data_IF_716292422329
#
_entry.id   IF_716292422329
#
_cell.length_a   1.000
_cell.length_b   1.000
_cell.length_c   1.000
_cell.angle_alpha   90.00
_cell.angle_beta   90.00
_cell.angle_gamma   90.00
#
_symmetry.space_group_name_H-M   'P 1'
#
loop_
_entity.id
_entity.type
_entity.pdbx_description
1 polymer ?
#
# COMPACT_ATOMS: atom_id res chain seq x y z
N UNK A 1 -8.02 -13.90 16.70
CA UNK A 1 -6.88 -13.54 15.99
C UNK A 1 -6.16 -14.96 14.46
N UNK A 2 -6.58 -14.60 13.92
CA UNK A 2 -5.56 -15.41 12.54
C UNK A 2 -5.19 -16.14 12.98
N UNK A 3 -4.15 -17.69 12.44
CA UNK A 3 -3.10 -18.07 12.51
C UNK A 3 -2.38 -17.71 11.91
N UNK A 4 -0.84 -18.09 11.94
CA UNK A 4 0.42 -17.49 11.21
C UNK A 4 0.23 -18.18 9.82
N UNK A 5 -0.62 -19.34 9.66
CA UNK A 5 -0.36 -20.31 8.41
C UNK A 5 -1.38 -19.59 7.55
N UNK A 6 -2.38 -19.27 8.29
CA UNK A 6 -3.37 -18.23 7.50
C UNK A 6 -3.49 -16.61 7.00
N UNK A 7 -2.46 -16.81 7.85
CA UNK A 7 -1.73 -14.60 7.27
C UNK A 7 -0.86 -14.59 6.26
N UNK A 8 -1.09 -13.73 5.32
CA UNK A 8 -0.11 -13.02 4.15
C UNK A 8 0.08 -11.51 4.70
N UNK A 9 1.24 -11.45 4.57
CA UNK A 9 1.46 -9.77 4.75
C UNK A 9 1.63 -9.26 3.41
N UNK A 10 0.94 -8.42 2.85
CA UNK A 10 0.74 -7.25 1.44
C UNK A 10 1.15 -6.38 1.06
N UNK A 11 2.84 -5.55 0.88
CA UNK A 11 3.48 -4.40 0.95
C UNK A 11 3.64 -3.78 0.04
N UNK A 12 4.52 -3.03 -0.15
CA UNK A 12 5.33 -2.47 -1.59
C UNK A 12 6.76 -2.76 -1.13
N UNK A 13 7.12 -2.62 -0.33
CA UNK A 13 8.73 -3.53 0.24
C UNK A 13 9.35 -2.09 0.78
N UNK A 14 8.61 -1.36 0.88
CA UNK A 14 9.44 0.09 1.08
C UNK A 14 10.31 0.75 2.32
N UNK A 15 11.20 1.11 2.53
CA UNK A 15 12.09 1.77 3.53
C UNK A 15 10.44 2.28 4.73
N UNK A 16 10.70 1.82 6.06
CA UNK A 16 10.07 2.37 6.90
C UNK A 16 9.21 1.67 7.79
N UNK A 17 7.97 1.33 7.76
CA UNK A 17 7.15 0.59 8.02
C UNK A 17 6.96 -0.69 7.65
N UNK A 18 6.54 -0.29 6.03
CA UNK A 18 6.20 -1.89 5.35
C UNK A 18 7.67 -2.42 5.73
N UNK A 19 8.67 -2.49 5.46
CA UNK A 19 10.08 -3.17 5.84
C UNK A 19 10.28 -3.44 7.01
N UNK A 20 9.45 -2.59 8.21
CA UNK A 20 9.65 -3.20 9.77
C UNK A 20 8.65 -4.60 10.12
N UNK A 21 7.33 -4.22 9.01
CA UNK A 21 6.39 -5.39 9.06
C UNK A 21 6.58 -6.54 8.17
N UNK A 22 7.88 -6.28 7.42
CA UNK A 22 8.50 -7.53 6.64
C UNK A 22 9.52 -8.34 7.52
N UNK A 23 10.22 -7.44 8.67
CA UNK A 23 11.16 -8.30 9.38
C UNK A 23 10.59 -9.21 10.12
N UNK A 24 9.86 -8.40 10.81
CA UNK A 24 8.13 -9.21 11.65
C UNK A 24 7.86 -10.36 11.44
N UNK A 25 7.21 -10.15 10.24
CA UNK A 25 6.38 -11.16 9.42
C UNK A 25 7.42 -12.78 9.15
N UNK A 26 8.78 -12.16 8.53
CA UNK A 26 9.63 -12.88 8.40
C UNK A 26 10.12 -13.83 10.03
N UNK A 27 10.35 -13.17 11.08
CA UNK A 27 10.43 -13.72 12.06
C UNK A 27 9.65 -14.63 12.76
N UNK A 28 8.20 -14.11 12.45
CA UNK A 28 6.76 -15.10 13.02
C UNK A 28 6.84 -16.14 11.81
N UNK A 29 7.11 -16.50 10.55
CA UNK A 29 6.68 -17.20 9.85
C UNK A 29 6.08 -17.25 9.20
N UNK A 30 5.80 -15.94 8.83
CA UNK A 30 4.31 -15.13 7.90
C UNK A 30 4.82 -14.99 6.52
N UNK A 31 3.94 -15.60 5.86
CA UNK A 31 4.54 -15.20 4.51
C UNK A 31 3.73 -13.86 3.55
N UNK A 32 4.64 -13.40 2.86
CA UNK A 32 4.94 -11.73 2.32
C UNK A 32 4.64 -12.17 0.82
N UNK A 33 3.89 -10.84 0.80
CA UNK A 33 4.07 -10.35 -1.09
C UNK A 33 4.56 -8.43 -1.08
N UNK A 34 5.65 -8.61 -1.58
CA UNK A 34 6.04 -7.59 -1.68
C UNK A 34 5.77 -7.03 -3.13
N UNK A 35 4.53 -6.18 -3.20
CA UNK A 35 4.02 -5.57 -4.87
C UNK A 35 5.26 -4.34 -5.33
N UNK A 36 5.48 -5.07 -6.58
CA UNK A 36 6.33 -3.71 -7.19
C UNK A 36 6.54 -3.53 -8.54
N UNK A 37 6.75 -2.19 -9.42
CA UNK A 37 6.91 -1.80 -10.52
C UNK A 37 8.40 -1.43 -11.39
N UNK A 38 9.11 -2.15 -11.33
CA UNK A 38 10.37 -2.51 -11.89
C UNK A 38 11.35 -2.72 -10.66
N UNK A 39 12.48 -2.35 -11.09
CA UNK A 39 13.54 -3.05 -10.18
C UNK A 39 13.92 -2.21 -8.69
N UNK A 40 13.73 -0.65 -8.56
CA UNK A 40 14.37 0.37 -7.99
C UNK A 40 13.49 0.65 -6.82
N UNK A 41 12.67 0.42 -6.52
CA UNK A 41 11.99 0.80 -5.30
C UNK A 41 11.51 -0.71 -4.00
N UNK A 42 12.07 -1.16 -3.59
CA UNK A 42 11.89 -1.97 -2.56
C UNK A 42 12.96 -2.39 -1.34
N UNK A 43 13.08 -2.45 -0.18
CA UNK A 43 14.08 -2.58 0.52
C UNK A 43 13.36 -4.09 0.82
N UNK A 44 13.03 -4.89 0.47
CA UNK A 44 12.99 -5.87 0.49
C UNK A 44 12.69 -6.72 -0.63
N UNK A 45 13.33 -8.14 -0.24
CA UNK A 45 13.60 -8.64 -1.54
C UNK A 45 13.39 -10.00 -1.32
N UNK A 46 12.65 -10.44 -0.48
CA UNK A 46 11.52 -11.91 -0.36
C UNK A 46 10.15 -11.08 -0.77
N UNK A 47 9.81 -12.16 -0.83
CA UNK A 47 8.40 -12.10 -1.40
C UNK A 47 8.45 -10.61 -2.32
N UNK A 48 9.07 -10.43 -3.43
CA UNK A 48 8.84 -9.52 -4.15
C UNK A 48 8.18 -10.17 -5.75
N UNK A 49 6.90 -9.27 -5.91
CA UNK A 49 6.34 -9.62 -7.01
C UNK A 49 5.96 -8.24 -8.04
N UNK A 50 6.89 -8.61 -9.26
CA UNK A 50 6.68 -7.31 -10.07
C UNK A 50 5.49 -7.17 -10.79
N UNK A 51 4.69 -6.76 -10.68
CA UNK A 51 3.67 -6.36 -11.36
C UNK A 51 3.78 -6.08 -12.91
N UNK A 52 3.21 -6.34 -13.98
CA UNK A 52 3.16 -6.15 -15.03
C UNK A 52 2.49 -5.31 -15.35
N UNK A 53 3.18 -4.50 -16.91
CA UNK A 53 2.04 -3.64 -17.58
C UNK A 53 0.68 -3.94 -17.37
N UNK A 54 0.31 -5.14 -17.65
CA UNK A 54 -1.08 -5.49 -18.09
C UNK A 54 -2.15 -5.15 -16.37
N UNK A 55 -1.26 -5.80 -15.71
CA UNK A 55 -1.82 -6.19 -14.29
C UNK A 55 -1.91 -4.42 -13.88
N UNK A 56 -0.68 -3.94 -13.53
CA UNK A 56 -0.61 -2.20 -13.19
C UNK A 56 -1.76 -1.68 -14.19
N UNK A 57 -2.75 -1.82 -15.00
CA UNK A 57 -3.70 -1.14 -15.74
C UNK A 57 -4.94 -1.72 -14.58
N UNK A 58 -5.51 -2.93 -14.25
CA UNK A 58 -6.39 -3.24 -13.43
C UNK A 58 -6.84 -2.50 -12.31
N UNK A 59 -5.14 -1.35 -11.71
CA UNK A 59 -5.65 -0.47 -10.56
C UNK A 59 -5.55 0.96 -11.26
N UNK A 60 -5.58 1.56 -12.54
CA UNK A 60 -5.67 2.93 -12.46
C UNK A 60 -6.92 3.22 -12.10
N UNK A 61 -6.52 4.59 -11.35
CA UNK A 61 -7.27 5.17 -10.97
C UNK A 61 -7.15 6.85 -11.65
N UNK A 62 -8.57 7.77 -11.63
CA UNK A 62 -8.43 8.97 -12.06
C UNK A 62 -7.97 9.72 -11.02
N UNK A 63 -6.42 10.31 -11.32
CA UNK A 63 -5.29 11.07 -10.78
C UNK A 63 -6.45 12.49 -10.38
N UNK A 64 -7.96 12.93 -10.98
CA UNK A 64 -8.60 14.09 -10.28
C UNK A 64 -9.13 13.59 -9.33
N UNK A 65 -9.95 12.76 -9.35
CA UNK A 65 -10.96 11.72 -8.56
C UNK A 65 -9.95 11.83 -6.99
N UNK A 66 -8.80 11.01 -6.94
CA UNK A 66 -8.07 10.70 -6.11
C UNK A 66 -7.49 12.42 -5.46
N UNK A 67 -7.44 13.17 -6.25
CA UNK A 67 -6.80 14.75 -6.19
C UNK A 67 -7.95 15.18 -5.50
N UNK A 68 -9.13 15.36 -5.77
CA UNK A 68 -10.40 15.50 -5.31
C UNK A 68 -10.60 15.15 -3.59
N UNK A 69 -10.50 13.80 -3.33
CA UNK A 69 -10.90 12.83 -2.38
C UNK A 69 -9.62 13.66 -1.17
N UNK A 70 -8.48 13.38 -1.77
CA UNK A 70 -7.56 13.57 -0.58
C UNK A 70 -7.22 15.18 -0.66
N UNK A 71 -7.92 16.50 -1.23
CA UNK A 71 -7.64 17.64 -1.18
C UNK A 71 -5.99 17.83 -1.80
N UNK A 72 -5.57 17.19 -2.40
CA UNK A 72 -4.03 17.40 -3.01
C UNK A 72 -4.07 17.86 -4.46
N UNK A 73 -2.33 18.12 -4.90
CA UNK A 73 -2.29 17.73 -6.01
C UNK A 73 -1.01 17.60 -6.20
N UNK A 74 -1.36 16.27 -7.40
CA UNK A 74 -0.01 15.52 -7.60
C UNK A 74 1.15 15.61 -8.73
N UNK A 75 2.54 16.80 -8.56
CA UNK A 75 3.23 16.98 -9.63
C UNK A 75 3.76 16.23 -10.58
N UNK A 76 3.72 14.60 -10.03
CA UNK A 76 4.62 13.84 -11.01
C UNK A 76 3.73 12.84 -11.52
N UNK A 77 2.77 12.94 -12.45
CA UNK A 77 1.71 11.93 -12.68
C UNK A 77 1.48 10.61 -13.02
N UNK A 78 2.88 10.17 -13.94
CA UNK A 78 3.26 9.19 -14.63
C UNK A 78 4.35 8.18 -12.89
N UNK A 79 4.86 8.94 -12.21
CA UNK A 79 4.93 8.15 -11.04
C UNK A 79 4.48 7.73 -10.23
N UNK A 80 3.26 8.54 -9.48
CA UNK A 80 2.41 8.86 -8.66
C UNK A 80 1.20 7.63 -8.99
N UNK A 81 0.88 8.15 -10.67
CA UNK A 81 -0.02 7.14 -10.94
C UNK A 81 0.30 5.34 -10.81
N UNK A 82 1.69 4.54 -11.01
CA UNK A 82 2.17 3.83 -10.48
C UNK A 82 1.78 3.15 -9.21
N UNK A 83 2.64 3.68 -8.32
CA UNK A 83 1.93 4.08 -6.81
C UNK A 83 0.89 3.63 -6.24
N UNK A 84 -0.15 4.59 -7.09
CA UNK A 84 -1.50 4.31 -6.97
C UNK A 84 -2.08 2.48 -7.67
N UNK A 85 -1.58 2.66 -8.25
CA UNK A 85 -1.46 1.01 -9.26
C UNK A 85 -1.28 0.38 -8.65
N UNK A 86 0.16 0.05 -7.44
CA UNK A 86 0.43 -0.62 -6.47
C UNK A 86 -0.52 -0.92 -5.15
N UNK A 87 -0.73 0.24 -4.76
CA UNK A 87 -1.58 0.39 -3.98
C UNK A 87 -3.12 -0.58 -3.93
N UNK A 88 -3.06 -0.28 -5.67
CA UNK A 88 -4.75 -1.05 -5.08
C UNK A 88 -4.44 -2.44 -5.07
N UNK A 89 -3.32 -3.09 -5.63
CA UNK A 89 -3.09 -4.38 -5.59
C UNK A 89 -2.89 -4.50 -3.56
N UNK A 90 -2.21 -4.06 -3.10
CA UNK A 90 -1.83 -4.47 -1.62
C UNK A 90 -3.30 -4.16 -1.35
N UNK A 91 -4.30 -3.41 -1.26
CA UNK A 91 -5.44 -3.48 -0.78
C UNK A 91 -6.54 -4.17 -0.90
N UNK A 92 -6.59 -4.96 -2.46
CA UNK A 92 -7.31 -5.73 -2.85
C UNK A 92 -7.02 -6.89 -2.17
N UNK A 93 -5.59 -7.35 -2.19
CA UNK A 93 -5.69 -8.74 -1.98
C UNK A 93 -5.15 -9.21 -0.24
N UNK A 94 -5.25 -7.50 0.93
CA UNK A 94 -5.45 -7.97 2.02
C UNK A 94 -6.89 -7.92 2.64
N UNK A 95 -7.11 -8.24 3.22
CA UNK A 95 -8.49 -8.37 4.33
C UNK A 95 -8.65 -7.50 5.41
N UNK A 96 -7.13 -7.13 5.97
CA UNK A 96 -7.46 -5.89 6.80
C UNK A 96 -6.22 -5.42 6.10
N UNK A 97 -6.40 -3.50 6.67
CA UNK A 97 -5.29 -2.47 6.01
C UNK A 97 -4.45 -2.01 7.61
N UNK A 98 -3.59 -2.09 7.55
CA UNK A 98 -2.82 -1.15 8.95
C UNK A 98 -2.28 -0.25 7.96
N UNK A 99 -2.37 1.16 8.24
CA UNK A 99 -1.46 2.21 7.57
C UNK A 99 -0.92 3.11 8.85
N UNK A 100 0.11 3.27 8.49
CA UNK A 100 1.45 3.47 9.61
C UNK A 100 1.87 5.19 9.07
N UNK A 101 1.58 6.45 9.42
CA UNK A 101 1.79 7.29 8.85
C UNK A 101 1.55 8.89 9.55
N UNK A 102 1.75 9.91 8.65
CA UNK A 102 1.39 10.92 9.55
C UNK A 102 0.10 11.54 9.29
N UNK A 103 -1.07 11.54 10.02
CA UNK A 103 -2.29 12.21 10.08
C UNK A 103 -2.29 13.76 10.27
N UNK A 104 -3.07 14.11 8.84
CA UNK A 104 -3.32 15.50 9.16
C UNK A 104 -4.85 16.19 9.82
N UNK A 105 -4.58 17.59 9.94
CA UNK A 105 -5.91 18.04 10.19
C UNK A 105 -6.84 17.90 9.59
N UNK A 106 -7.14 17.69 8.23
CA UNK A 106 -8.06 17.33 7.32
C UNK A 106 -8.85 15.65 7.77
N UNK A 107 -7.82 14.59 8.58
CA UNK A 107 -8.19 13.25 8.80
C UNK A 107 -7.22 12.47 7.99
N UNK A 108 -6.83 12.75 6.88
CA UNK A 108 -6.01 11.94 5.85
C UNK A 108 -4.68 12.15 6.01
N UNK A 109 -4.63 10.70 6.13
CA UNK A 109 -2.71 10.29 6.40
C UNK A 109 -1.88 10.99 4.76
N UNK A 110 -0.70 11.58 5.07
CA UNK A 110 0.29 11.89 4.33
C UNK A 110 1.18 10.98 3.71
N UNK A 111 0.99 11.39 2.20
CA UNK A 111 1.52 10.60 1.01
C UNK A 111 0.67 9.90 0.41
N UNK A 112 1.21 8.65 -0.44
CA UNK A 112 0.96 7.69 -0.97
C UNK A 112 0.36 6.37 0.32
N UNK A 113 0.60 6.54 1.27
CA UNK A 113 0.05 6.27 2.76
C UNK A 113 -0.99 6.31 2.52
N UNK A 114 -1.72 7.75 2.50
CA UNK A 114 -3.02 8.45 2.15
C UNK A 114 -4.24 7.86 1.68
N UNK A 115 -3.63 7.57 0.14
CA UNK A 115 -4.43 7.03 -0.81
C UNK A 115 -4.85 5.72 -0.24
N UNK A 116 -3.63 4.54 0.00
CA UNK A 116 -4.33 2.79 0.53
C UNK A 116 -5.05 3.53 1.76
N UNK A 117 -4.90 4.60 2.46
CA UNK A 117 -6.31 4.35 3.21
C UNK A 117 -7.81 5.18 2.92
N UNK A 118 -7.47 5.77 2.39
CA UNK A 118 -8.75 6.22 1.20
C UNK A 118 -9.70 5.08 0.76
N UNK A 119 -8.44 4.15 -0.46
CA UNK A 119 -9.19 2.81 -0.64
C UNK A 119 -9.39 2.13 0.46
N UNK A 120 -8.84 2.16 0.95
CA UNK A 120 -9.36 0.39 1.79
C UNK A 120 -10.75 0.71 2.90
N UNK A 121 -11.44 2.46 2.75
CA UNK A 121 -12.34 2.93 3.07
C UNK A 121 -13.27 2.69 2.04
N UNK A 122 -13.35 3.00 0.72
CA UNK A 122 -14.10 2.86 -0.33
C UNK A 122 -14.33 1.49 -0.87
N UNK A 123 -13.30 0.53 -0.38
CA UNK A 123 -13.30 -0.93 -0.84
C UNK A 123 -14.16 -1.62 1.09
N UNK A 124 -14.69 -1.04 1.29
CA UNK A 124 -15.46 -1.05 2.85
C UNK A 124 -14.39 -2.37 3.62
N UNK A 125 -13.27 -1.68 3.67
CA UNK A 125 -12.16 -3.03 4.59
C UNK A 125 -11.79 -2.15 5.99
N UNK A 126 -11.84 -3.06 7.11
CA UNK A 126 -11.34 -2.61 8.07
C UNK A 126 -9.93 -2.07 8.06
N UNK A 127 -9.53 -1.12 8.69
CA UNK A 127 -8.94 -0.15 8.32
C UNK A 127 -8.37 0.48 10.02
N UNK A 128 -7.11 0.02 10.38
CA UNK A 128 -6.21 0.84 11.37
C UNK A 128 -5.29 1.48 11.20
N UNK A 129 -5.57 2.49 11.80
CA UNK A 129 -4.49 4.24 11.36
C UNK A 129 -3.78 4.15 12.86
N UNK A 130 -2.11 4.56 12.27
CA UNK A 130 -1.35 4.36 13.55
C UNK A 130 -0.50 6.17 12.96
N UNK A 131 -0.50 6.69 14.11
CA UNK A 131 0.20 8.59 13.65
C UNK A 131 1.47 7.97 13.95
N UNK A 132 2.48 9.13 13.35
CA UNK A 132 3.85 9.17 13.34
C UNK A 132 4.56 10.11 13.74
#
# INVERSE_FOLDING_TARGET
MPKREESVLFSGGANGAEYEFGVQAERFGIEETNFTFGESGSSRTRGVRVLTREELRNGDVSLSYVSRLMNRTFSDAPRIRKVLQTIWYMVNAGEEVYVVGKILEDGTVRGGTGWGAEFAKLCNKPIFVFDQ
#
